data_IF_546357296614
#
_entry.id   IF_546357296614
#
_cell.length_a   1.000
_cell.length_b   1.000
_cell.length_c   1.000
_cell.angle_alpha   90.00
_cell.angle_beta   90.00
_cell.angle_gamma   90.00
#
_symmetry.space_group_name_H-M   'P 1'
#
loop_
_entity.id
_entity.type
_entity.pdbx_description
1 polymer ?
#
# COMPACT_ATOMS: atom_id res chain seq x y z
N UNK A 1 18.33 56.20 -45.30
CA UNK A 1 17.04 56.64 -44.70
C UNK A 1 16.08 56.38 -45.24
N UNK A 2 15.26 55.45 -45.64
CA UNK A 2 13.95 55.43 -46.35
C UNK A 2 13.64 53.92 -46.09
N UNK A 3 11.97 53.50 -45.93
CA UNK A 3 11.42 52.42 -44.89
C UNK A 3 10.66 52.69 -43.60
N UNK A 4 10.35 53.23 -43.07
CA UNK A 4 9.81 53.05 -41.72
C UNK A 4 8.97 54.00 -41.96
N UNK A 5 8.20 53.85 -43.20
CA UNK A 5 6.82 55.05 -43.76
C UNK A 5 5.48 54.26 -43.57
N UNK A 6 5.64 52.97 -44.25
CA UNK A 6 4.18 52.10 -43.94
C UNK A 6 3.47 51.28 -42.99
N UNK A 7 3.82 51.19 -41.73
CA UNK A 7 3.28 51.01 -40.85
C UNK A 7 1.90 51.46 -40.85
N UNK A 8 0.87 50.68 -41.79
CA UNK A 8 -0.56 50.60 -41.82
C UNK A 8 -1.06 50.26 -40.46
N UNK A 9 -1.27 51.26 -39.78
CA UNK A 9 -2.04 50.79 -38.48
C UNK A 9 -3.13 49.90 -39.06
N UNK A 10 -4.47 50.29 -39.68
CA UNK A 10 -5.31 49.42 -39.83
C UNK A 10 -4.79 48.01 -40.48
N UNK A 11 -3.92 47.49 -41.16
CA UNK A 11 -3.37 46.55 -41.81
C UNK A 11 -2.76 46.13 -40.61
N UNK A 12 -2.66 46.30 -39.20
CA UNK A 12 -1.86 45.49 -38.23
C UNK A 12 -3.02 44.72 -37.74
N UNK A 13 -3.90 45.78 -37.43
CA UNK A 13 -4.82 46.09 -36.99
C UNK A 13 -6.09 44.14 -37.20
N UNK A 14 -6.27 44.61 -38.58
CA UNK A 14 -6.27 43.61 -39.18
C UNK A 14 -5.88 42.32 -38.99
N UNK A 15 -4.55 41.91 -39.25
CA UNK A 15 -3.21 41.03 -39.17
C UNK A 15 -3.65 40.53 -37.64
N UNK A 16 -3.68 41.15 -36.68
CA UNK A 16 -4.04 40.59 -35.01
C UNK A 16 -5.16 40.12 -35.40
N UNK A 17 -6.40 40.87 -35.75
CA UNK A 17 -7.37 40.33 -35.31
C UNK A 17 -7.78 38.96 -36.27
N UNK A 18 -6.95 38.77 -37.69
CA UNK A 18 -6.83 37.33 -37.90
C UNK A 18 -5.82 36.42 -37.47
N UNK A 19 -4.95 36.88 -36.55
CA UNK A 19 -4.26 35.70 -35.84
C UNK A 19 -5.06 35.64 -34.79
N UNK A 20 -5.69 36.63 -33.76
CA UNK A 20 -6.25 36.28 -32.50
C UNK A 20 -7.25 35.31 -31.96
N UNK A 21 -7.17 34.47 -33.01
CA UNK A 21 -8.43 33.12 -33.00
C UNK A 21 -9.98 33.54 -32.40
N UNK A 22 -9.91 34.61 -32.89
CA UNK A 22 -11.68 35.39 -31.97
C UNK A 22 -12.41 34.88 -32.89
N UNK A 23 -13.97 34.77 -31.89
CA UNK A 23 -15.19 34.71 -32.05
C UNK A 23 -15.53 35.56 -33.46
N UNK A 24 -16.18 34.76 -34.27
CA UNK A 24 -16.78 35.47 -35.50
C UNK A 24 -17.09 36.81 -35.57
N UNK A 25 -18.17 36.88 -34.47
CA UNK A 25 -19.06 38.11 -33.70
C UNK A 25 -17.46 39.70 -33.32
N UNK A 26 -16.75 38.75 -32.96
CA UNK A 26 -15.51 39.97 -32.13
C UNK A 26 -14.22 39.91 -33.39
N UNK A 27 -14.42 39.16 -34.49
CA UNK A 27 -13.56 39.65 -35.55
C UNK A 27 -14.17 40.82 -36.62
N UNK A 28 -15.53 40.21 -36.57
CA UNK A 28 -16.32 41.44 -36.81
C UNK A 28 -16.81 42.78 -37.04
N UNK A 29 -16.65 43.13 -35.05
CA UNK A 29 -16.67 44.21 -34.24
C UNK A 29 -15.38 44.87 -34.58
N UNK A 30 -14.26 44.50 -35.04
CA UNK A 30 -12.66 44.90 -35.37
C UNK A 30 -12.86 45.29 -36.96
N UNK A 31 -13.42 44.88 -37.98
CA UNK A 31 -13.50 45.34 -39.01
C UNK A 31 -14.66 46.27 -39.42
N UNK A 32 -15.33 46.33 -38.95
CA UNK A 32 -16.57 47.47 -38.51
C UNK A 32 -16.41 48.81 -37.77
N UNK A 33 -14.88 48.84 -37.14
CA UNK A 33 -14.74 50.29 -37.21
C UNK A 33 -13.49 50.90 -37.73
N UNK A 34 -14.03 52.26 -37.67
CA UNK A 34 -13.71 52.83 -38.91
C UNK A 34 -12.43 53.68 -38.25
N UNK A 35 -12.39 54.38 -36.82
CA UNK A 35 -11.19 54.23 -36.32
C UNK A 35 -10.01 53.89 -35.77
N UNK A 36 -9.00 53.74 -36.47
CA UNK A 36 -8.07 53.09 -36.85
C UNK A 36 -7.55 52.86 -35.05
N UNK A 37 -7.52 53.94 -34.27
CA UNK A 37 -7.34 53.70 -32.45
C UNK A 37 -7.98 53.04 -31.83
N UNK A 38 -9.35 52.89 -31.94
CA UNK A 38 -9.82 51.96 -31.78
C UNK A 38 -9.79 50.28 -31.78
N UNK A 39 -9.78 50.37 -33.21
CA UNK A 39 -9.59 48.97 -33.73
C UNK A 39 -8.22 48.34 -33.48
N UNK A 40 -6.99 49.01 -33.29
CA UNK A 40 -6.38 48.57 -32.45
C UNK A 40 -6.04 48.31 -30.83
N UNK A 41 -6.97 49.33 -29.94
CA UNK A 41 -7.03 48.82 -28.67
C UNK A 41 -8.21 47.59 -29.20
N UNK A 42 -9.36 47.15 -29.58
CA UNK A 42 -10.16 46.00 -29.59
C UNK A 42 -8.97 44.76 -30.24
N UNK A 43 -8.14 44.98 -31.54
CA UNK A 43 -6.82 43.58 -31.50
C UNK A 43 -6.39 43.10 -30.66
N UNK A 44 -5.78 44.87 -29.73
CA UNK A 44 -4.89 44.19 -28.78
C UNK A 44 -5.40 43.49 -27.89
N UNK A 45 -6.93 43.64 -27.07
CA UNK A 45 -7.81 43.19 -26.03
C UNK A 45 -7.69 41.71 -26.45
N UNK A 46 -8.25 41.31 -27.77
CA UNK A 46 -7.84 40.07 -28.38
C UNK A 46 -6.45 39.02 -28.51
N UNK A 47 -5.90 39.47 -28.71
CA UNK A 47 -3.92 39.18 -29.13
C UNK A 47 -4.22 38.61 -27.37
N UNK A 48 -4.18 39.54 -26.29
CA UNK A 48 -3.85 39.69 -25.10
C UNK A 48 -4.39 38.46 -24.46
N UNK A 49 -5.84 37.89 -24.59
CA UNK A 49 -6.56 37.30 -24.19
C UNK A 49 -5.86 35.85 -24.70
N UNK A 50 -5.46 35.94 -26.27
CA UNK A 50 -5.25 34.14 -26.89
C UNK A 50 -3.94 34.18 -26.21
N UNK A 51 -3.33 35.43 -26.05
CA UNK A 51 -1.75 35.07 -25.56
C UNK A 51 -2.08 34.53 -24.13
N UNK A 52 -3.17 34.67 -23.41
CA UNK A 52 -2.77 34.46 -21.65
C UNK A 52 -3.77 32.98 -21.53
N UNK A 53 -4.66 32.28 -22.58
CA UNK A 53 -5.24 31.01 -23.02
C UNK A 53 -3.64 30.60 -23.75
N UNK A 54 -2.20 30.57 -24.31
CA UNK A 54 -1.36 30.32 -24.99
C UNK A 54 -0.51 29.35 -23.82
N UNK A 55 -0.55 30.55 -22.94
CA UNK A 55 0.99 30.76 -21.54
C UNK A 55 -0.04 29.06 -20.80
N UNK A 56 -1.33 29.12 -20.52
CA UNK A 56 -2.02 28.74 -19.77
C UNK A 56 -2.04 27.03 -20.38
N UNK A 57 -2.28 26.60 -22.29
CA UNK A 57 -1.77 25.52 -22.49
C UNK A 57 -0.63 25.02 -22.45
N UNK A 58 0.38 26.23 -22.13
CA UNK A 58 1.64 25.55 -22.13
C UNK A 58 2.42 25.07 -21.42
N UNK A 59 1.49 25.83 -19.56
CA UNK A 59 2.06 25.28 -19.06
C UNK A 59 1.34 23.69 -18.70
N UNK A 60 -0.06 23.99 -18.83
CA UNK A 60 -0.65 22.46 -18.35
C UNK A 60 0.21 21.24 -19.26
N UNK A 61 0.79 21.72 -20.37
CA UNK A 61 1.80 20.73 -21.18
C UNK A 61 2.70 20.06 -20.53
N UNK A 62 3.64 21.23 -19.70
CA UNK A 62 4.62 20.93 -19.25
C UNK A 62 4.56 20.00 -17.89
N UNK A 63 3.08 20.72 -17.21
CA UNK A 63 3.13 19.40 -16.33
C UNK A 63 2.48 18.36 -15.97
N UNK A 64 1.64 17.93 -17.69
CA UNK A 64 1.43 16.46 -17.65
C UNK A 64 2.75 15.99 -18.32
N UNK A 65 4.09 16.51 -19.22
CA UNK A 65 5.18 15.99 -18.96
C UNK A 65 5.86 15.61 -18.24
N UNK A 66 5.86 16.64 -17.19
CA UNK A 66 6.94 16.06 -15.90
C UNK A 66 5.97 15.03 -15.10
N UNK A 67 4.73 14.75 -14.95
CA UNK A 67 4.19 13.81 -14.50
C UNK A 67 4.55 12.50 -15.34
N UNK A 68 4.00 12.05 -16.55
CA UNK A 68 4.46 11.58 -17.00
C UNK A 68 5.98 10.83 -17.29
N UNK A 69 6.60 11.37 -17.42
CA UNK A 69 8.34 11.33 -17.47
C UNK A 69 8.84 10.80 -16.10
N UNK A 70 8.14 11.32 -15.00
CA UNK A 70 8.25 10.47 -13.40
C UNK A 70 7.93 9.46 -13.23
N UNK A 71 6.61 8.94 -14.13
CA UNK A 71 6.14 8.03 -13.92
C UNK A 71 6.95 6.64 -15.14
N UNK A 72 6.85 7.03 -16.17
CA UNK A 72 7.60 6.39 -16.97
C UNK A 72 9.11 6.01 -16.58
N UNK A 73 9.85 6.60 -15.78
CA UNK A 73 11.44 6.64 -15.73
C UNK A 73 11.06 5.88 -13.97
N UNK A 74 10.33 6.19 -13.08
CA UNK A 74 9.76 5.05 -12.18
C UNK A 74 9.71 3.24 -12.81
N UNK A 75 8.67 3.37 -13.80
CA UNK A 75 8.50 1.92 -14.22
C UNK A 75 9.60 1.42 -14.92
N UNK A 76 10.42 2.33 -15.77
CA UNK A 76 11.59 1.58 -16.75
C UNK A 76 12.40 1.22 -15.38
N UNK A 77 12.95 2.15 -14.83
CA UNK A 77 13.73 1.35 -13.73
C UNK A 77 13.35 0.30 -12.65
N UNK A 78 12.33 0.14 -12.43
CA UNK A 78 11.44 -1.42 -11.79
C UNK A 78 11.57 -2.60 -12.36
N UNK A 79 11.55 -2.33 -13.74
CA UNK A 79 11.78 -3.29 -15.31
C UNK A 79 13.00 -3.70 -15.02
N UNK A 80 13.95 -2.54 -14.96
CA UNK A 80 15.80 -2.96 -14.88
C UNK A 80 15.76 -3.52 -13.69
N UNK A 81 15.40 -3.02 -12.86
CA UNK A 81 15.88 -3.46 -11.60
C UNK A 81 15.34 -5.17 -11.36
N UNK A 82 14.37 -5.31 -11.77
CA UNK A 82 13.57 -7.01 -11.63
C UNK A 82 14.78 -7.46 -13.10
N UNK A 83 14.82 -7.21 -13.96
CA UNK A 83 15.86 -7.77 -14.75
C UNK A 83 17.28 -7.95 -14.26
N UNK A 84 17.80 -7.31 -13.83
CA UNK A 84 19.22 -6.94 -13.01
C UNK A 84 18.68 -8.03 -11.76
N UNK A 85 17.79 -8.43 -11.36
CA UNK A 85 17.60 -9.33 -10.07
C UNK A 85 17.73 -10.61 -10.89
N UNK A 86 17.00 -11.21 -11.51
CA UNK A 86 16.77 -11.94 -12.62
C UNK A 86 18.22 -12.06 -12.87
N UNK A 87 19.66 -11.30 -13.78
CA UNK A 87 20.43 -11.66 -14.18
C UNK A 87 21.03 -12.24 -12.98
N UNK A 88 21.23 -11.39 -11.71
CA UNK A 88 22.15 -12.02 -10.79
C UNK A 88 21.91 -13.35 -9.62
N UNK A 89 20.56 -13.61 -10.68
CA UNK A 89 19.73 -15.02 -9.70
C UNK A 89 19.52 -14.65 -8.42
N UNK A 90 18.51 -14.02 -7.88
CA UNK A 90 18.51 -13.45 -6.85
C UNK A 90 17.09 -13.33 -6.95
N UNK A 91 16.06 -13.83 -8.26
CA UNK A 91 14.68 -13.49 -8.03
C UNK A 91 14.50 -14.99 -7.23
N UNK A 92 13.77 -14.56 -6.15
CA UNK A 92 13.09 -15.64 -5.40
C UNK A 92 13.15 -16.31 -3.93
N UNK A 93 14.53 -16.15 -3.57
CA UNK A 93 15.15 -16.98 -2.43
C UNK A 93 14.41 -16.27 -1.38
N UNK A 94 14.43 -15.39 -1.15
CA UNK A 94 14.10 -14.64 0.46
C UNK A 94 12.42 -14.78 0.67
N UNK A 95 11.70 -14.91 -0.03
CA UNK A 95 10.38 -15.16 0.32
C UNK A 95 9.70 -16.49 0.40
N UNK A 96 10.64 -17.37 -0.78
CA UNK A 96 10.51 -18.93 -0.87
C UNK A 96 10.85 -19.64 0.25
N UNK A 97 12.10 -19.39 0.61
CA UNK A 97 12.71 -20.46 1.79
C UNK A 97 12.12 -18.99 2.75
N UNK A 98 11.16 -17.96 3.32
CA UNK A 98 10.50 -17.99 4.48
C UNK A 98 9.13 -18.80 4.46
N UNK A 99 8.90 -18.48 3.38
CA UNK A 99 7.29 -19.58 3.16
C UNK A 99 8.03 -20.84 3.16
N UNK A 100 9.03 -21.72 2.61
CA UNK A 100 9.44 -23.12 3.14
C UNK A 100 9.66 -23.39 4.41
N UNK A 101 10.30 -22.39 5.20
CA UNK A 101 10.22 -22.55 6.49
C UNK A 101 9.32 -22.10 7.21
N UNK A 102 8.00 -21.38 6.89
CA UNK A 102 6.73 -21.90 7.81
C UNK A 102 6.07 -23.33 7.37
N UNK A 103 5.96 -23.55 6.14
CA UNK A 103 5.68 -24.49 6.13
C UNK A 103 6.73 -26.28 6.77
N UNK A 104 7.66 -26.50 6.97
CA UNK A 104 8.80 -27.13 7.69
C UNK A 104 8.15 -26.80 9.31
N UNK A 105 8.60 -26.16 9.58
CA UNK A 105 7.34 -25.61 11.24
C UNK A 105 6.15 -26.00 11.51
N UNK A 106 4.94 -26.35 10.23
CA UNK A 106 3.89 -26.95 10.42
C UNK A 106 3.69 -28.66 9.85
N UNK A 107 4.42 -28.85 8.95
CA UNK A 107 4.83 -30.55 8.88
C UNK A 107 4.38 -31.37 9.87
N UNK A 108 5.16 -31.17 11.12
CA UNK A 108 5.42 -32.26 12.24
C UNK A 108 3.91 -32.21 12.58
N UNK A 109 3.53 -30.52 12.65
CA UNK A 109 1.92 -30.52 13.63
C UNK A 109 0.53 -30.42 12.83
N UNK A 110 0.86 -31.07 11.67
CA UNK A 110 -0.37 -30.63 10.44
C UNK A 110 -1.39 -31.28 10.28
N UNK A 111 -1.24 -32.98 10.82
CA UNK A 111 -2.38 -33.55 11.25
C UNK A 111 -3.17 -33.38 12.63
N UNK A 112 -2.44 -32.88 13.47
CA UNK A 112 -3.12 -32.72 14.56
C UNK A 112 -3.51 -31.33 14.83
N UNK A 113 -3.27 -30.14 13.71
CA UNK A 113 -3.83 -29.00 13.51
C UNK A 113 -5.40 -29.01 12.75
N UNK A 114 -6.08 -28.19 13.75
CA UNK A 114 -7.87 -28.16 13.36
C UNK A 114 -8.04 -27.67 11.96
N UNK A 115 -8.85 -28.16 11.06
CA UNK A 115 -8.76 -27.97 9.69
C UNK A 115 -9.25 -26.70 9.37
N UNK A 116 -9.81 -25.93 10.15
CA UNK A 116 -9.89 -24.48 10.06
C UNK A 116 -8.75 -23.69 10.04
N UNK A 117 -7.79 -23.95 10.52
CA UNK A 117 -6.22 -23.20 10.78
C UNK A 117 -5.82 -23.37 9.71
N UNK A 118 -5.39 -24.55 9.53
CA UNK A 118 -4.68 -25.05 8.24
C UNK A 118 -5.18 -23.94 6.75
N UNK A 119 -6.68 -24.21 7.15
CA UNK A 119 -6.75 -23.50 5.72
C UNK A 119 -6.63 -21.87 5.67
N UNK A 120 -6.41 -21.11 6.74
CA UNK A 120 -6.06 -19.72 7.06
C UNK A 120 -4.75 -19.41 7.06
N UNK A 121 -3.67 -20.29 7.42
CA UNK A 121 -2.44 -20.91 7.10
C UNK A 121 -2.02 -20.51 5.63
N UNK A 122 -2.49 -21.38 4.78
CA UNK A 122 -2.54 -21.34 3.59
C UNK A 122 -3.17 -20.15 3.01
N UNK A 123 -3.73 -19.50 2.86
CA UNK A 123 -4.53 -18.55 2.86
C UNK A 123 -3.72 -17.24 3.05
N UNK A 124 -2.86 -17.28 3.99
CA UNK A 124 -2.17 -16.35 4.83
C UNK A 124 -0.64 -15.83 4.11
N UNK A 125 -0.19 -17.61 3.58
CA UNK A 125 1.47 -18.22 3.30
C UNK A 125 1.11 -17.40 1.26
N UNK A 126 -0.32 -17.42 0.99
CA UNK A 126 -0.41 -17.55 -0.32
C UNK A 126 -0.18 -15.70 -0.53
N UNK A 127 -0.89 -15.25 0.49
CA UNK A 127 -0.99 -13.67 0.21
C UNK A 127 0.27 -12.89 0.74
N UNK A 128 0.71 -13.43 1.81
CA UNK A 128 2.44 -13.40 1.83
C UNK A 128 3.59 -13.29 0.33
N UNK A 129 3.42 -14.22 -0.27
CA UNK A 129 3.91 -14.20 -1.32
C UNK A 129 3.43 -13.44 -2.36
N UNK A 130 2.11 -12.52 -2.70
CA UNK A 130 1.98 -11.76 -3.24
C UNK A 130 2.34 -10.62 -2.79
N UNK A 131 2.13 -10.37 -1.60
CA UNK A 131 2.91 -8.75 -0.33
C UNK A 131 4.40 -8.55 -0.99
N UNK A 132 4.39 -7.33 -1.68
CA UNK A 132 6.21 -6.37 -1.34
C UNK A 132 6.40 -6.26 -0.32
N UNK A 133 7.94 -6.37 -0.01
CA UNK A 133 8.42 -7.14 1.48
C UNK A 133 8.84 -6.02 1.97
N UNK A 134 8.62 -4.58 0.99
CA UNK A 134 8.52 -3.26 1.78
C UNK A 134 7.23 -2.72 2.35
N UNK A 135 6.33 -3.76 2.32
CA UNK A 135 4.67 -3.43 2.96
C UNK A 135 4.56 -3.65 4.28
N UNK A 136 4.20 -2.60 5.26
CA UNK A 136 3.68 -2.89 6.28
C UNK A 136 2.89 -3.97 6.49
N UNK A 137 2.19 -4.44 5.39
CA UNK A 137 0.97 -5.57 5.68
C UNK A 137 2.00 -6.85 5.38
N UNK A 138 3.15 -7.00 4.82
CA UNK A 138 3.93 -8.01 4.70
C UNK A 138 4.91 -8.36 6.22
N UNK A 139 5.30 -7.22 7.11
CA UNK A 139 5.50 -7.98 8.36
C UNK A 139 4.53 -7.83 9.29
N UNK A 140 3.06 -7.72 9.17
CA UNK A 140 1.92 -8.39 10.10
C UNK A 140 2.10 -9.81 9.12
N UNK A 141 1.59 -10.01 8.08
CA UNK A 141 1.26 -11.28 7.96
C UNK A 141 2.43 -12.21 8.09
N UNK A 142 3.72 -11.89 8.20
CA UNK A 142 4.76 -12.43 8.48
C UNK A 142 5.04 -12.98 10.42
N UNK A 143 4.83 -11.89 10.71
CA UNK A 143 4.57 -12.18 12.14
C UNK A 143 3.00 -13.26 12.80
N UNK A 144 2.05 -12.70 11.93
CA UNK A 144 0.84 -13.46 12.04
C UNK A 144 1.39 -14.90 12.27
N UNK A 145 1.47 -15.41 10.89
CA UNK A 145 2.16 -16.77 10.61
C UNK A 145 3.01 -17.16 11.29
N UNK A 146 4.41 -16.32 11.91
CA UNK A 146 5.04 -17.02 13.11
C UNK A 146 4.27 -17.46 14.50
N UNK A 147 3.61 -16.27 15.01
CA UNK A 147 2.30 -16.85 15.88
C UNK A 147 1.90 -18.30 15.88
N UNK A 148 0.89 -17.93 14.65
CA UNK A 148 0.34 -19.61 14.27
C UNK A 148 1.44 -21.02 14.04
N UNK A 149 2.60 -20.72 13.30
CA UNK A 149 3.64 -21.89 13.54
C UNK A 149 4.15 -22.21 15.00
N UNK A 150 4.04 -20.94 15.62
CA UNK A 150 5.00 -21.24 17.20
C UNK A 150 4.15 -22.56 17.85
N UNK A 151 2.65 -22.44 17.80
CA UNK A 151 1.74 -23.13 18.48
C UNK A 151 1.86 -24.71 18.58
N UNK A 152 2.04 -25.09 19.81
CA UNK A 152 2.43 -26.95 19.94
C UNK A 152 0.74 -27.43 19.64
N UNK A 153 -0.09 -27.08 18.19
CA UNK A 153 -1.18 -27.71 17.68
C UNK A 153 -1.36 -29.20 18.16
N UNK A 154 -2.39 -29.39 18.61
CA UNK A 154 -2.39 -31.15 19.34
C UNK A 154 -1.47 -31.84 20.21
N UNK A 155 -0.36 -30.79 20.63
CA UNK A 155 0.55 -30.99 21.97
C UNK A 155 -0.16 -30.93 23.26
N UNK A 156 -0.69 -31.70 23.81
CA UNK A 156 -0.79 -31.64 25.19
C UNK A 156 -0.58 -32.22 26.02
N UNK A 157 0.22 -31.62 27.42
CA UNK A 157 0.88 -32.30 28.59
C UNK A 157 0.02 -33.42 29.02
N UNK A 158 0.40 -34.47 29.48
CA UNK A 158 0.00 -35.80 30.16
C UNK A 158 -0.60 -34.38 31.71
N UNK A 159 -2.23 -34.68 32.16
CA UNK A 159 -2.49 -34.12 32.97
C UNK A 159 -2.50 -35.22 34.29
N UNK A 160 -1.84 -35.08 35.44
CA UNK A 160 -1.45 -35.39 36.25
C UNK A 160 -2.33 -35.16 37.40
N UNK A 161 -3.60 -36.07 37.72
CA UNK A 161 -4.61 -36.20 38.71
C UNK A 161 -4.29 -36.98 40.00
N UNK A 162 -2.97 -36.96 40.44
CA UNK A 162 -2.81 -37.87 41.84
C UNK A 162 -2.75 -36.55 42.90
N UNK A 163 -4.47 -36.75 43.86
CA UNK A 163 -4.20 -35.78 45.16
C UNK A 163 -3.41 -36.39 45.68
N UNK A 164 -2.67 -37.96 45.82
CA UNK A 164 -1.83 -38.02 46.92
C UNK A 164 -0.49 -37.08 46.88
N UNK A 165 0.23 -37.07 45.48
CA UNK A 165 1.47 -36.70 44.86
C UNK A 165 1.18 -35.31 45.13
N UNK A 166 -0.07 -34.32 44.67
CA UNK A 166 -0.05 -33.08 44.88
C UNK A 166 -0.07 -32.27 46.66
N UNK A 167 -0.72 -33.63 47.34
CA UNK A 167 0.05 -33.12 48.96
C UNK A 167 1.14 -33.26 49.45
N UNK A 168 1.80 -34.28 48.94
CA UNK A 168 3.09 -34.09 49.23
C UNK A 168 4.15 -32.73 48.90
N UNK A 169 3.78 -32.76 47.40
CA UNK A 169 4.30 -31.70 47.05
C UNK A 169 4.39 -30.38 47.55
N UNK A 170 2.82 -29.97 47.88
CA UNK A 170 2.32 -28.99 47.82
C UNK A 170 2.85 -28.97 49.98
N UNK A 171 2.84 -29.99 50.63
CA UNK A 171 3.91 -29.43 51.99
C UNK A 171 5.08 -29.52 52.16
N UNK A 172 5.42 -30.11 51.39
CA UNK A 172 7.48 -30.06 51.02
C UNK A 172 7.47 -28.90 50.64
N UNK A 173 7.05 -28.10 49.85
CA UNK A 173 7.28 -26.10 49.16
C UNK A 173 7.06 -25.65 50.10
N UNK A 174 5.79 -25.58 50.89
CA UNK A 174 4.97 -24.78 51.46
C UNK A 174 4.76 -25.22 52.53
N UNK A 175 5.16 -24.42 53.71
CA UNK A 175 4.78 -24.78 55.62
C UNK A 175 3.15 -23.91 55.83
N UNK A 176 2.72 -24.52 56.42
CA UNK A 176 1.32 -23.99 56.83
C UNK A 176 0.18 -24.02 55.86
N UNK A 177 -0.54 -22.97 55.54
CA UNK A 177 -1.48 -22.81 54.39
C UNK A 177 -2.84 -24.17 54.29
N UNK A 178 -3.10 -24.55 55.47
CA UNK A 178 -4.05 -25.58 55.47
C UNK A 178 -5.32 -24.90 54.28
N UNK A 179 -5.50 -24.13 54.82
CA UNK A 179 -7.22 -23.74 54.36
C UNK A 179 -6.66 -23.63 52.77
N UNK A 180 -5.86 -23.35 51.98
CA UNK A 180 -5.52 -23.03 50.60
C UNK A 180 -5.39 -24.54 49.88
N UNK A 181 -4.11 -25.11 50.53
CA UNK A 181 -4.01 -26.72 50.49
C UNK A 181 -4.96 -27.18 50.21
N UNK A 182 -6.21 -27.31 50.99
CA UNK A 182 -7.50 -27.87 51.13
C UNK A 182 -7.80 -27.92 49.96
N UNK A 183 -8.23 -26.35 49.62
CA UNK A 183 -8.93 -25.97 48.14
C UNK A 183 -8.17 -26.39 46.86
N UNK A 184 -6.86 -26.36 46.80
CA UNK A 184 -6.58 -26.81 45.75
C UNK A 184 -6.82 -28.32 45.58
N UNK A 185 -6.84 -29.13 46.62
CA UNK A 185 -6.64 -30.63 46.50
C UNK A 185 -8.06 -31.01 46.16
N UNK A 186 -9.09 -30.13 46.53
CA UNK A 186 -10.48 -30.47 46.28
C UNK A 186 -10.51 -29.99 44.70
N UNK A 187 -9.85 -28.67 44.26
CA UNK A 187 -9.62 -29.04 42.86
C UNK A 187 -9.16 -29.58 41.73
N UNK A 188 -8.08 -30.20 42.68
CA UNK A 188 -7.85 -31.21 41.74
C UNK A 188 -8.57 -32.82 41.76
N UNK A 189 -9.35 -33.11 42.73
CA UNK A 189 -9.82 -34.17 43.27
C UNK A 189 -11.21 -34.19 42.08
N UNK A 190 -11.76 -32.77 41.68
CA UNK A 190 -13.15 -32.57 40.94
C UNK A 190 -12.39 -32.48 39.94
N UNK A 191 -11.21 -32.25 38.93
CA UNK A 191 -10.54 -32.68 38.07
C UNK A 191 -10.45 -34.02 37.88
N UNK A 192 -9.99 -34.74 38.74
CA UNK A 192 -9.68 -36.25 38.57
C UNK A 192 -10.98 -36.94 38.33
N UNK A 193 -12.11 -36.26 39.14
CA UNK A 193 -14.16 -36.53 38.78
C UNK A 193 -14.45 -36.64 37.17
N UNK A 194 -14.16 -35.23 36.97
CA UNK A 194 -14.21 -34.95 35.41
C UNK A 194 -13.61 -35.39 34.18
N UNK A 195 -12.14 -35.78 34.83
CA UNK A 195 -11.60 -35.96 33.84
C UNK A 195 -10.53 -34.88 32.77
N UNK A 196 -11.37 -33.93 32.88
CA UNK A 196 -10.75 -32.58 32.74
C UNK A 196 -9.96 -31.47 33.71
N UNK A 197 -9.33 -30.94 33.19
CA UNK A 197 -9.19 -29.37 34.41
C UNK A 197 -9.76 -28.31 34.00
N UNK A 198 -10.46 -28.24 33.25
CA UNK A 198 -11.08 -27.18 32.89
C UNK A 198 -12.80 -27.42 33.35
N UNK A 199 -12.53 -26.06 34.69
CA UNK A 199 -13.94 -26.04 35.65
C UNK A 199 -14.02 -24.42 35.50
N UNK A 200 -14.64 -23.75 35.11
CA UNK A 200 -15.16 -22.20 34.90
C UNK A 200 -15.41 -21.94 33.54
#
# INVERSE_FOLDING_TARGET
MQHIGDFNYSRLADFGAAISGANKLQSQQVLEELDVYKRLELTLELVKKEMEISKIQESIAKAIEEKISGEQRRYLLNEQLKAIKKELGLETDDKTALSAKFRERLEPNKERCPPHVLQVIEEELTKLQLLEASSSEFNVTRNYLDWLTALPWGNYSDENFDVIRAQQILDEDHYGLTDVKERILEFIAVGKLRGTSHGW
#
